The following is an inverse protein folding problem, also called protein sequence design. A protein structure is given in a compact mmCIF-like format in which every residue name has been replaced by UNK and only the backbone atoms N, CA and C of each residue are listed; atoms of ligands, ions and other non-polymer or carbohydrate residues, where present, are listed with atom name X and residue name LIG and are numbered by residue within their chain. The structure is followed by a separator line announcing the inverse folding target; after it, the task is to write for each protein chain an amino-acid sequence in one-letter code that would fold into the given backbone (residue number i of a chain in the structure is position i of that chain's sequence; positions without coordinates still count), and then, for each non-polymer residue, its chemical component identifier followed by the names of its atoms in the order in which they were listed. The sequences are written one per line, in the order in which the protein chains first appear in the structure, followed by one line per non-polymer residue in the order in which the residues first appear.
data_IF_571335809087
#
_entry.id   IF_571335809087
#
_cell.length_a   1.000
_cell.length_b   1.000
_cell.length_c   1.000
_cell.angle_alpha   90.00
_cell.angle_beta   90.00
_cell.angle_gamma   90.00
#
_symmetry.space_group_name_H-M   'P 1'
#
loop_
_entity.id
_entity.type
_entity.pdbx_description
1 polymer ?
#
# COMPACT_ATOMS: atom_id res chain seq x y z
N UNK A 1 6.25 -36.06 -40.03
CA UNK A 1 7.23 -35.54 -38.53
C UNK A 1 7.64 -34.23 -38.87
N UNK A 2 7.19 -34.01 -40.08
CA UNK A 2 8.42 -32.53 -40.17
C UNK A 2 7.66 -31.08 -39.35
N UNK A 3 6.30 -31.17 -39.06
CA UNK A 3 5.32 -30.19 -38.47
C UNK A 3 5.65 -30.05 -37.15
N UNK A 4 6.02 -31.03 -36.46
CA UNK A 4 6.15 -31.02 -35.17
C UNK A 4 7.78 -30.62 -34.52
N UNK A 5 8.83 -30.39 -35.46
CA UNK A 5 10.02 -29.47 -35.34
C UNK A 5 9.86 -27.97 -35.38
N UNK A 6 8.94 -27.91 -35.95
CA UNK A 6 8.68 -26.05 -36.26
C UNK A 6 7.65 -25.57 -35.16
N UNK A 7 6.90 -26.09 -34.43
CA UNK A 7 6.61 -25.24 -33.40
C UNK A 7 6.61 -25.74 -32.25
N UNK A 8 8.23 -26.48 -31.57
CA UNK A 8 9.13 -26.45 -30.93
C UNK A 8 9.90 -25.37 -31.40
N UNK A 9 10.70 -24.81 -32.55
CA UNK A 9 11.29 -24.10 -32.91
C UNK A 9 10.45 -22.48 -32.80
N UNK A 10 9.41 -22.30 -32.35
CA UNK A 10 8.69 -21.38 -32.63
C UNK A 10 8.53 -21.04 -31.06
N UNK A 11 8.18 -21.99 -30.32
CA UNK A 11 8.11 -21.61 -28.91
C UNK A 11 9.47 -21.36 -28.04
N UNK A 12 10.35 -21.97 -28.64
CA UNK A 12 11.87 -21.89 -27.91
C UNK A 12 12.17 -20.13 -28.38
N UNK A 13 12.01 -20.01 -29.75
CA UNK A 13 12.28 -18.47 -30.15
C UNK A 13 11.52 -17.74 -29.00
N UNK A 14 9.96 -17.49 -28.78
CA UNK A 14 9.22 -16.89 -27.96
C UNK A 14 9.21 -16.71 -26.81
N UNK A 15 9.86 -17.99 -26.16
CA UNK A 15 10.17 -17.67 -24.58
C UNK A 15 11.68 -17.02 -24.56
N UNK A 16 13.01 -17.38 -25.55
CA UNK A 16 14.13 -16.76 -25.51
C UNK A 16 13.81 -15.02 -25.89
N UNK A 17 12.62 -14.30 -26.97
CA UNK A 17 12.24 -13.08 -26.61
C UNK A 17 11.90 -12.65 -25.17
N UNK A 18 11.15 -13.26 -24.71
CA UNK A 18 10.20 -12.78 -23.35
C UNK A 18 11.31 -12.78 -22.53
N UNK A 19 12.08 -13.89 -22.20
CA UNK A 19 13.38 -13.63 -21.55
C UNK A 19 14.54 -12.52 -21.71
N UNK A 20 14.93 -12.38 -23.21
CA UNK A 20 15.37 -11.17 -23.21
C UNK A 20 14.71 -9.88 -22.92
N UNK A 21 13.47 -9.82 -22.76
CA UNK A 21 12.74 -8.74 -22.93
C UNK A 21 12.70 -8.30 -21.44
N UNK A 22 12.22 -9.37 -20.33
CA UNK A 22 12.40 -9.74 -19.27
C UNK A 22 14.26 -9.20 -18.79
N UNK A 23 14.85 -9.84 -19.64
CA UNK A 23 16.38 -9.27 -18.90
C UNK A 23 16.35 -8.01 -19.30
N UNK A 24 16.06 -6.93 -20.53
CA UNK A 24 16.31 -5.61 -20.51
C UNK A 24 15.53 -4.97 -19.50
N UNK A 25 14.15 -5.32 -19.38
CA UNK A 25 12.68 -4.70 -18.40
C UNK A 25 14.31 -4.79 -16.96
N UNK A 26 14.97 -5.63 -16.47
CA UNK A 26 15.66 -5.78 -15.48
C UNK A 26 16.93 -5.32 -15.44
N UNK A 27 17.43 -4.86 -16.57
CA UNK A 27 18.71 -3.82 -16.58
C UNK A 27 18.01 -2.52 -16.51
N UNK A 28 16.90 -2.08 -17.13
CA UNK A 28 16.67 -0.75 -17.46
C UNK A 28 16.17 -0.49 -15.85
N UNK A 29 15.35 -1.43 -15.04
CA UNK A 29 15.23 -1.26 -13.43
C UNK A 29 16.06 -0.89 -12.91
N UNK A 30 17.40 -1.81 -12.80
CA UNK A 30 18.92 -2.03 -12.22
C UNK A 30 19.41 -0.65 -12.38
N UNK A 31 19.17 -0.05 -13.51
CA UNK A 31 20.15 1.07 -14.49
C UNK A 31 19.45 2.70 -13.53
N UNK A 32 18.06 2.33 -13.68
CA UNK A 32 17.42 3.36 -13.04
C UNK A 32 17.59 3.92 -11.57
N UNK A 33 17.53 2.48 -10.62
CA UNK A 33 17.46 2.24 -9.50
C UNK A 33 18.95 2.92 -8.95
N UNK A 34 19.82 2.59 -9.66
CA UNK A 34 21.70 2.64 -9.77
C UNK A 34 21.94 4.59 -9.88
N UNK A 35 20.64 5.20 -10.92
CA UNK A 35 20.93 6.44 -10.81
C UNK A 35 20.61 7.08 -10.16
N UNK A 36 19.23 6.52 -9.79
CA UNK A 36 18.62 7.21 -8.18
C UNK A 36 19.72 7.10 -6.83
N UNK A 37 20.14 6.18 -6.73
CA UNK A 37 20.59 5.72 -5.77
C UNK A 37 22.44 6.93 -5.95
N UNK A 38 22.86 6.79 -7.06
CA UNK A 38 23.96 8.03 -7.33
C UNK A 38 23.72 9.28 -7.63
N UNK A 39 22.15 9.53 -7.96
CA UNK A 39 22.01 11.04 -7.24
C UNK A 39 21.78 11.47 -6.33
N UNK A 40 20.80 10.48 -5.57
CA UNK A 40 20.82 10.70 -4.01
C UNK A 40 21.93 10.84 -3.02
N UNK A 41 23.36 9.84 -3.18
CA UNK A 41 24.56 9.94 -2.62
C UNK A 41 25.19 10.93 -3.34
N UNK A 42 24.98 12.03 -4.52
CA UNK A 42 25.70 13.13 -4.55
C UNK A 42 25.34 14.38 -4.46
N UNK A 43 23.99 14.34 -4.08
CA UNK A 43 23.05 14.87 -3.30
C UNK A 43 23.41 15.25 -2.10
N UNK A 44 23.63 13.97 -1.37
CA UNK A 44 23.98 13.71 0.00
C UNK A 44 25.38 14.38 0.00
N UNK A 45 26.56 13.97 -0.61
CA UNK A 45 27.97 14.83 -0.23
C UNK A 45 28.02 15.99 -0.82
N UNK A 46 26.75 16.82 -1.85
CA UNK A 46 26.59 18.17 -1.77
C UNK A 46 26.01 18.77 -0.76
N UNK A 47 25.30 18.21 0.48
CA UNK A 47 24.74 18.64 1.24
C UNK A 47 25.76 18.37 2.23
N UNK A 48 26.44 17.57 2.79
CA UNK A 48 27.38 17.41 3.56
C UNK A 48 28.93 18.53 3.47
N UNK A 49 29.03 18.60 1.86
CA UNK A 49 29.76 19.92 1.94
C UNK A 49 29.67 21.29 2.29
N UNK A 50 28.27 21.37 2.04
CA UNK A 50 27.58 22.86 2.03
C UNK A 50 27.06 23.08 3.84
N UNK A 51 27.18 21.61 4.27
CA UNK A 51 27.13 21.86 5.96
C UNK A 51 28.61 21.98 6.59
N UNK A 52 29.46 21.17 5.81
CA UNK A 52 31.21 21.56 5.73
C UNK A 52 31.30 23.07 5.81
N UNK A 53 31.21 23.63 5.03
CA UNK A 53 31.54 25.10 4.35
C UNK A 53 30.28 25.74 5.64
N UNK A 54 29.10 25.51 6.60
CA UNK A 54 28.65 26.22 7.09
C UNK A 54 28.84 26.18 8.39
N UNK A 55 29.58 25.03 8.81
CA UNK A 55 30.19 24.89 10.01
C UNK A 55 31.44 25.44 10.14
N UNK A 56 32.26 25.61 9.00
CA UNK A 56 33.62 26.47 8.78
C UNK A 56 33.74 27.99 8.99
N UNK A 57 32.56 28.42 7.86
CA UNK A 57 31.83 30.03 8.26
C UNK A 57 31.13 30.08 9.40
N UNK A 58 30.65 29.26 10.10
CA UNK A 58 30.53 29.76 11.64
C UNK A 58 31.84 29.68 12.75
N UNK A 59 32.37 28.73 12.66
CA UNK A 59 33.53 28.14 13.45
C UNK A 59 34.33 30.09 12.72
N UNK A 60 34.95 30.59 11.77
CA UNK A 60 35.18 31.54 11.50
C UNK A 60 35.03 32.56 11.92
N UNK A 61 33.32 32.84 12.41
CA UNK A 61 32.50 34.20 12.80
C UNK A 61 32.40 33.84 13.82
N UNK A 62 32.52 32.80 14.85
CA UNK A 62 32.63 32.25 16.09
C UNK A 62 33.95 33.04 16.76
N UNK A 63 35.01 32.17 15.84
CA UNK A 63 36.59 32.83 16.35
C UNK A 63 36.98 34.52 15.73
N UNK A 64 36.30 35.45 15.24
CA UNK A 64 36.10 36.72 15.03
C UNK A 64 35.20 36.97 16.20
N UNK A 65 34.31 36.46 16.80
CA UNK A 65 33.51 37.09 17.85
C UNK A 65 34.25 36.87 18.86
N UNK A 66 34.96 35.20 19.07
CA UNK A 66 35.94 35.53 20.27
C UNK A 66 37.26 36.65 20.31
N UNK A 67 37.35 36.84 19.46
CA UNK A 67 38.74 37.76 18.78
C UNK A 67 38.29 39.07 19.40
N UNK A 68 37.19 39.74 18.98
CA UNK A 68 36.18 40.61 19.47
C UNK A 68 35.61 40.60 20.78
N UNK A 69 35.55 39.72 21.24
CA UNK A 69 35.22 39.24 23.02
C UNK A 69 36.84 39.61 23.58
N UNK A 70 37.98 39.37 23.08
CA UNK A 70 39.06 39.56 23.40
C UNK A 70 39.37 40.83 23.64
N UNK A 71 39.16 41.55 22.51
CA UNK A 71 39.78 43.48 22.42
C UNK A 71 38.71 43.87 23.55
N UNK A 72 36.67 43.26 23.67
CA UNK A 72 36.43 43.96 24.81
C UNK A 72 36.40 43.79 26.26
N UNK A 73 37.10 42.40 26.51
CA UNK A 73 37.69 42.24 27.62
C UNK A 73 38.92 43.36 27.89
N UNK A 74 39.92 42.84 26.81
CA UNK A 74 41.33 43.91 27.02
C UNK A 74 40.55 45.33 27.22
N UNK A 75 39.57 46.05 26.41
CA UNK A 75 38.61 47.28 26.74
C UNK A 75 38.16 47.95 28.10
N UNK A 76 37.47 46.47 28.52
CA UNK A 76 36.66 46.29 29.93
C UNK A 76 38.06 46.62 30.82
N UNK A 77 38.82 45.76 30.75
CA UNK A 77 39.93 45.85 31.54
C UNK A 77 40.45 47.03 31.37
N UNK A 78 41.09 47.84 30.24
CA UNK A 78 41.05 49.07 30.43
C UNK A 78 40.36 50.30 30.56
N UNK A 79 38.90 49.93 30.70
CA UNK A 79 37.88 50.82 31.42
C UNK A 79 37.96 50.44 32.31
N UNK A 80 38.51 49.13 33.42
CA UNK A 80 37.70 48.98 34.60
C UNK A 80 39.49 49.95 35.53
N UNK A 81 40.46 49.81 35.02
CA UNK A 81 41.13 50.15 35.05
C UNK A 81 41.70 51.98 35.52
N UNK A 82 40.60 52.40 34.26
CA UNK A 82 40.53 53.88 34.15
C UNK A 82 39.39 54.11 35.11
N UNK A 83 38.36 53.23 35.32
CA UNK A 83 37.31 53.66 36.13
C UNK A 83 37.98 53.30 37.78
N UNK A 84 38.68 52.81 38.17
CA UNK A 84 39.32 52.79 39.24
C UNK A 84 40.76 53.77 39.51
N UNK A 85 41.29 54.26 38.47
CA UNK A 85 41.48 55.45 38.75
C UNK A 85 40.62 56.41 38.85
N UNK A 86 39.87 56.88 37.99
CA UNK A 86 38.60 57.76 38.26
C UNK A 86 37.73 57.37 39.60
N UNK A 87 37.49 56.11 39.82
CA UNK A 87 37.27 55.69 41.23
C UNK A 87 38.09 56.13 42.59
N UNK A 88 39.49 56.71 42.29
CA UNK A 88 40.16 56.82 43.11
C UNK A 88 39.97 58.38 43.83
N UNK A 89 40.09 59.28 42.50
CA UNK A 89 39.83 60.67 42.73
C UNK A 89 38.55 60.96 43.00
N UNK A 90 37.40 60.25 42.89
CA UNK A 90 36.05 60.31 43.70
C UNK A 90 36.00 59.62 45.06
N UNK A 91 36.83 58.47 45.15
CA UNK A 91 36.80 58.64 46.83
C UNK A 91 36.75 59.19 47.74
N UNK A 92 37.66 60.67 47.63
CA UNK A 92 37.79 61.52 48.00
C UNK A 92 36.47 63.24 48.30
N UNK A 93 35.72 62.57 47.92
CA UNK A 93 34.19 63.02 47.90
C UNK A 93 33.41 62.10 48.28
N UNK A 94 32.72 62.33 49.30
CA UNK A 94 31.86 61.37 49.82
C UNK A 94 30.60 61.72 49.27
N UNK A 95 29.77 61.48 48.78
CA UNK A 95 28.34 61.75 47.90
C UNK A 95 27.48 62.92 48.95
N UNK A 96 27.33 62.90 49.87
CA UNK A 96 27.53 63.65 51.14
C UNK A 96 28.08 64.74 50.84
N UNK A 97 29.36 64.89 50.93
CA UNK A 97 30.88 66.39 51.14
C UNK A 97 30.29 66.61 49.59
N UNK A 98 29.88 66.04 48.46
CA UNK A 98 29.63 66.82 46.89
C UNK A 98 28.42 67.33 47.38
N UNK A 99 27.23 66.80 47.87
CA UNK A 99 25.62 67.28 47.90
C UNK A 99 26.03 68.19 48.73
N UNK A 100 26.60 68.77 49.87
CA UNK A 100 26.72 69.77 50.97
C UNK A 100 27.42 70.43 50.21
N UNK A 101 28.90 70.41 49.58
CA UNK A 101 29.59 71.41 48.69
C UNK A 101 28.97 71.75 47.32
N UNK A 102 29.62 71.26 46.89
CA UNK A 102 29.65 72.27 44.96
C UNK A 102 27.92 71.34 44.20
N UNK A 103 27.51 70.31 45.20
CA UNK A 103 26.29 69.63 44.66
C UNK A 103 24.96 70.06 44.86
N UNK A 104 25.33 71.30 46.11
CA UNK A 104 24.26 71.40 46.93
C UNK A 104 22.76 72.62 46.12
N UNK A 105 23.20 73.00 44.85
CA UNK A 105 21.95 73.93 44.14
C UNK A 105 21.24 72.94 43.37
N UNK A 106 22.01 71.90 42.92
CA UNK A 106 21.56 70.48 42.24
C UNK A 106 21.06 69.81 43.06
N UNK A 107 21.02 69.34 44.15
CA UNK A 107 20.25 68.15 45.43
C UNK A 107 19.77 69.14 45.89
N UNK A 108 19.73 70.31 46.47
CA UNK A 108 18.33 71.07 47.23
C UNK A 108 17.50 72.09 46.19
N UNK A 109 17.49 72.55 44.74
CA UNK A 109 17.15 73.60 44.05
C UNK A 109 15.91 72.65 42.97
N UNK A 110 17.63 71.96 42.54
CA UNK A 110 17.22 71.24 41.05
C UNK A 110 16.29 69.97 40.94
N UNK A 111 17.08 69.07 41.82
CA UNK A 111 16.25 67.60 42.08
C UNK A 111 15.19 67.55 42.44
N UNK A 112 14.86 68.37 42.87
CA UNK A 112 13.52 68.26 43.89
C UNK A 112 12.34 68.81 42.44
N UNK A 113 12.60 69.93 41.38
CA UNK A 113 11.91 70.22 40.26
C UNK A 113 12.14 69.00 39.61
N UNK A 114 13.32 68.07 39.01
CA UNK A 114 13.07 67.56 38.12
C UNK A 114 12.23 65.83 38.77
N UNK A 115 12.46 65.72 39.79
CA UNK A 115 12.00 64.65 40.50
C UNK A 115 10.11 65.11 39.97
N UNK A 116 9.45 66.32 40.91
CA UNK A 116 8.63 66.72 40.08
C UNK A 116 7.73 66.47 39.10
N UNK A 117 8.67 66.96 37.99
CA UNK A 117 8.55 66.69 36.37
C UNK A 117 8.51 65.41 36.35
N UNK A 118 9.11 64.56 36.09
CA UNK A 118 9.06 63.27 36.21
C UNK A 118 7.50 62.37 36.87
N UNK A 119 7.84 63.05 37.58
CA UNK A 119 5.99 62.14 38.65
C UNK A 119 4.76 62.66 37.65
N UNK A 120 4.89 64.31 37.32
CA UNK A 120 3.77 64.68 36.72
C UNK A 120 4.03 64.46 35.06
N UNK A 121 4.78 63.88 34.67
CA UNK A 121 5.12 63.13 33.25
C UNK A 121 4.71 61.43 33.17
N UNK A 122 4.65 60.73 34.67
CA UNK A 122 4.52 59.52 35.00
C UNK A 122 2.49 59.53 34.97
N UNK A 123 2.15 60.23 35.92
CA UNK A 123 0.84 60.55 35.57
C UNK A 123 -0.25 60.98 34.67
N UNK A 124 1.02 62.13 34.34
CA UNK A 124 0.52 62.00 32.39
C UNK A 124 -0.17 60.37 31.73
N UNK A 125 1.40 60.07 31.69
CA UNK A 125 0.98 59.15 30.64
C UNK A 125 0.58 58.15 31.18
N UNK A 126 -0.45 58.20 32.70
CA UNK A 126 -1.17 57.15 33.26
C UNK A 126 -2.21 57.49 33.04
N UNK A 127 -2.60 58.97 32.78
CA UNK A 127 -3.76 59.02 32.54
C UNK A 127 -4.19 59.06 30.95
N UNK A 128 -2.91 59.64 30.22
CA UNK A 128 -3.16 59.31 28.99
C UNK A 128 -3.45 57.47 28.34
N UNK A 129 -2.67 56.72 29.40
CA UNK A 129 -3.30 55.10 28.80
C UNK A 129 -4.62 54.86 29.06
N UNK A 130 -5.41 55.45 30.19
CA UNK A 130 -6.53 55.30 30.82
C UNK A 130 -7.29 55.39 29.30
N UNK A 131 -7.26 57.07 29.24
CA UNK A 131 -7.85 58.05 28.16
C UNK A 131 -8.08 57.02 26.50
N UNK A 132 -7.00 55.98 26.37
CA UNK A 132 -6.99 55.37 24.85
C UNK A 132 -7.34 53.98 25.08
N UNK A 133 -7.05 53.70 26.71
CA UNK A 133 -8.10 51.92 26.85
C UNK A 133 -9.23 52.31 26.85
N UNK A 134 -9.93 53.46 27.35
CA UNK A 134 -11.50 53.68 27.01
C UNK A 134 -11.67 53.29 25.71
N UNK A 135 -11.07 54.46 25.05
CA UNK A 135 -11.65 54.24 23.44
C UNK A 135 -10.88 53.12 22.93
N UNK A 136 -10.06 52.44 23.14
CA UNK A 136 -9.86 51.28 22.56
C UNK A 136 -11.35 50.19 22.96
N UNK A 137 -11.78 49.99 23.66
CA UNK A 137 -12.81 49.16 24.15
C UNK A 137 -14.44 49.61 23.23
N UNK A 138 -14.49 51.19 23.23
CA UNK A 138 -15.37 51.46 22.29
C UNK A 138 -14.84 51.62 20.65
N UNK A 139 -13.96 51.35 20.15
CA UNK A 139 -13.28 51.13 18.83
C UNK A 139 -13.53 49.50 18.55
N UNK A 140 -13.58 48.83 19.78
CA UNK A 140 -14.02 47.35 19.18
C UNK A 140 -15.45 47.34 19.01
N UNK A 141 -16.02 47.69 19.74
CA UNK A 141 -17.75 47.98 20.06
C UNK A 141 -18.40 48.15 19.14
N UNK A 142 -17.61 49.25 17.84
CA UNK A 142 -17.65 49.70 16.46
C UNK A 142 -17.27 49.07 15.37
N UNK A 143 -16.38 48.04 15.47
CA UNK A 143 -15.70 46.39 15.26
C UNK A 143 -16.96 46.52 13.40
N UNK A 144 -18.25 46.10 13.93
CA UNK A 144 -19.31 45.94 12.57
C UNK A 144 -19.02 47.48 11.73
N UNK A 145 -18.95 48.81 12.30
CA UNK A 145 -19.22 49.70 11.67
C UNK A 145 -17.68 49.77 10.44
N UNK A 146 -17.01 49.54 11.05
CA UNK A 146 -15.26 50.08 10.67
C UNK A 146 -14.83 48.60 9.60
N UNK A 147 -15.28 47.38 10.03
CA UNK A 147 -14.75 46.19 9.34
C UNK A 147 -14.81 46.04 8.03
N UNK A 148 -14.28 45.88 7.36
CA UNK A 148 -14.02 45.11 6.02
C UNK A 148 -15.09 44.27 5.25
N UNK A 149 -15.84 44.35 4.39
CA UNK A 149 -16.99 43.65 4.06
C UNK A 149 -17.15 42.56 4.12
N UNK A 150 -15.46 41.55 3.74
CA UNK A 150 -15.02 40.23 3.53
C UNK A 150 -14.80 40.02 4.90
N UNK A 151 -14.98 40.53 6.19
CA UNK A 151 -14.31 40.14 7.10
C UNK A 151 -15.66 39.98 8.18
N UNK A 152 -15.17 38.50 8.88
CA UNK A 152 -16.30 37.89 9.44
C UNK A 152 -16.54 38.67 10.63
N UNK A 153 -17.86 38.81 11.23
CA UNK A 153 -18.67 39.79 12.15
C UNK A 153 -18.19 39.15 13.47
N UNK A 154 -17.72 38.08 13.66
CA UNK A 154 -17.09 37.95 15.02
C UNK A 154 -15.53 37.91 15.28
N UNK A 155 -14.89 38.44 14.20
CA UNK A 155 -12.98 38.41 13.87
C UNK A 155 -12.42 38.48 14.96
N UNK A 156 -12.93 39.62 15.69
CA UNK A 156 -12.02 40.18 16.72
C UNK A 156 -12.34 39.11 17.77
N UNK A 157 -13.08 38.52 17.95
CA UNK A 157 -13.29 37.69 19.23
C UNK A 157 -12.54 36.11 18.65
N UNK A 158 -13.14 35.74 17.65
CA UNK A 158 -12.48 34.45 17.02
C UNK A 158 -10.74 34.31 16.66
N UNK A 159 -10.33 35.74 16.43
CA UNK A 159 -9.02 35.83 15.26
C UNK A 159 -9.01 35.12 14.13
N UNK A 160 -10.46 34.74 13.96
CA UNK A 160 -10.97 34.60 12.50
C UNK A 160 -11.41 35.26 11.53
N UNK A 161 -10.79 36.38 10.37
CA UNK A 161 -11.12 37.25 9.80
C UNK A 161 -11.82 36.73 8.47
N UNK A 162 -11.45 35.71 7.75
CA UNK A 162 -11.68 34.93 6.68
C UNK A 162 -12.92 33.80 6.47
N UNK A 163 -14.01 33.45 6.53
CA UNK A 163 -14.49 32.16 6.17
C UNK A 163 -13.09 30.99 6.04
N UNK A 164 -13.21 30.16 6.23
CA UNK A 164 -12.44 28.89 6.02
C UNK A 164 -12.47 28.24 4.76
N UNK A 165 -11.74 27.67 3.93
CA UNK A 165 -11.96 27.39 2.83
C UNK A 165 -12.91 25.93 3.11
N UNK A 166 -13.76 25.88 1.90
CA UNK A 166 -15.08 24.66 1.85
C UNK A 166 -14.02 23.46 1.47
N UNK A 167 -13.43 22.44 2.21
CA UNK A 167 -12.64 21.67 1.87
C UNK A 167 -14.06 21.02 1.10
N UNK A 168 -13.41 19.83 -0.14
CA UNK A 168 -14.12 18.61 -0.81
C UNK A 168 -14.00 17.82 0.22
N UNK A 169 -15.04 16.98 0.38
CA UNK A 169 -14.68 15.65 1.25
C UNK A 169 -13.94 14.70 0.57
N UNK A 170 -13.27 13.67 1.38
CA UNK A 170 -12.40 12.91 1.16
C UNK A 170 -12.74 11.83 -0.45
N UNK A 171 -11.73 11.74 -1.33
CA UNK A 171 -12.52 10.74 -2.18
C UNK A 171 -13.16 9.50 -1.63
N UNK A 172 -13.90 9.06 -1.74
CA UNK A 172 -14.66 8.03 -0.89
C UNK A 172 -13.66 6.71 -1.86
N UNK A 173 -13.40 5.66 -1.31
CA UNK A 173 -12.63 4.81 -2.07
C UNK A 173 -13.29 3.84 -3.24
N UNK A 174 -12.99 4.00 -4.15
CA UNK A 174 -13.92 3.20 -5.08
C UNK A 174 -13.58 2.01 -4.91
N UNK A 175 -14.79 1.91 -4.03
CA UNK A 175 -14.89 0.25 -3.79
C UNK A 175 -14.54 -0.79 -4.85
N UNK A 176 -13.74 -1.64 -5.08
CA UNK A 176 -13.34 -2.84 -5.86
C UNK A 176 -14.51 -3.39 -6.16
N UNK A 177 -14.57 -3.30 -7.69
CA UNK A 177 -16.16 -4.04 -8.36
C UNK A 177 -16.30 -5.22 -7.93
N UNK A 178 -17.61 -5.49 -6.98
CA UNK A 178 -17.52 -6.49 -5.76
C UNK A 178 -17.37 -7.53 -7.44
N UNK A 179 -16.15 -8.91 -6.86
CA UNK A 179 -15.46 -9.69 -7.46
C UNK A 179 -16.97 -10.93 -8.05
N UNK A 180 -17.54 -9.70 -9.22
CA UNK A 180 -18.08 -10.76 -10.62
C UNK A 180 -17.30 -11.47 -10.83
N UNK A 181 -17.31 -12.69 -10.15
CA UNK A 181 -17.01 -14.03 -11.09
C UNK A 181 -17.53 -13.75 -12.89
N UNK A 182 -16.80 -13.36 -13.51
CA UNK A 182 -17.35 -13.42 -14.71
C UNK A 182 -18.32 -14.16 -15.12
N UNK A 183 -19.31 -13.81 -16.08
CA UNK A 183 -20.47 -14.69 -15.96
C UNK A 183 -20.25 -16.37 -16.28
N UNK A 184 -19.26 -15.48 -17.25
CA UNK A 184 -18.54 -17.19 -18.33
C UNK A 184 -17.76 -18.18 -17.34
N UNK A 185 -17.25 -17.47 -16.60
CA UNK A 185 -16.65 -18.82 -15.43
C UNK A 185 -17.12 -19.23 -14.39
N UNK A 186 -18.00 -18.84 -14.17
CA UNK A 186 -19.54 -19.50 -13.51
C UNK A 186 -19.98 -20.53 -13.96
N UNK A 187 -20.35 -20.30 -15.25
CA UNK A 187 -20.64 -21.23 -16.82
C UNK A 187 -19.89 -22.31 -16.62
N UNK A 188 -18.28 -22.03 -16.67
CA UNK A 188 -17.00 -23.17 -16.96
C UNK A 188 -17.08 -23.87 -16.08
N UNK A 189 -17.23 -23.36 -14.08
CA UNK A 189 -17.10 -24.17 -13.39
C UNK A 189 -18.20 -25.27 -13.11
N UNK A 190 -19.38 -24.47 -13.82
CA UNK A 190 -20.91 -25.26 -13.44
C UNK A 190 -20.63 -26.55 -14.53
N UNK A 191 -19.93 -26.50 -15.62
CA UNK A 191 -20.26 -27.13 -16.91
C UNK A 191 -18.75 -28.46 -16.47
N UNK A 192 -17.38 -27.69 -15.99
CA UNK A 192 -16.54 -28.33 -16.14
C UNK A 192 -16.47 -29.26 -15.03
N UNK A 193 -17.00 -28.70 -13.59
CA UNK A 193 -17.23 -28.86 -12.17
C UNK A 193 -17.82 -30.55 -12.21
N UNK A 194 -19.25 -31.02 -12.80
CA UNK A 194 -19.82 -32.09 -13.30
C UNK A 194 -19.18 -32.72 -14.31
N UNK A 195 -18.22 -32.19 -15.16
CA UNK A 195 -17.76 -33.21 -16.18
C UNK A 195 -16.44 -33.60 -15.69
N UNK A 196 -16.19 -33.10 -14.69
CA UNK A 196 -14.37 -33.91 -14.12
C UNK A 196 -15.05 -34.73 -13.15
N UNK A 197 -15.69 -34.42 -12.19
CA UNK A 197 -16.13 -35.37 -11.32
C UNK A 197 -16.96 -36.53 -12.04
N UNK A 198 -17.75 -36.76 -13.36
CA UNK A 198 -18.29 -37.84 -13.83
C UNK A 198 -16.93 -38.12 -14.69
N UNK A 199 -15.76 -37.63 -15.11
CA UNK A 199 -14.59 -38.36 -15.95
C UNK A 199 -14.12 -39.11 -14.55
N UNK A 200 -13.75 -38.24 -13.45
CA UNK A 200 -13.08 -38.87 -12.07
C UNK A 200 -14.53 -40.60 -12.23
N UNK A 201 -15.63 -40.44 -11.83
CA UNK A 201 -16.43 -41.37 -11.65
C UNK A 201 -16.48 -42.41 -12.94
N UNK A 202 -15.97 -42.07 -14.01
CA UNK A 202 -15.91 -43.11 -15.28
C UNK A 202 -14.93 -43.89 -15.47
N UNK A 203 -13.43 -42.64 -14.86
CA UNK A 203 -12.23 -43.46 -14.68
C UNK A 203 -12.02 -44.90 -13.41
N UNK A 204 -12.98 -44.35 -12.32
CA UNK A 204 -12.98 -44.97 -11.65
C UNK A 204 -14.08 -46.61 -11.61
N UNK A 205 -15.15 -46.56 -12.57
CA UNK A 205 -16.44 -47.20 -12.55
C UNK A 205 -16.31 -48.03 -14.20
N UNK A 206 -15.09 -47.18 -15.17
CA UNK A 206 -15.36 -48.06 -16.35
C UNK A 206 -14.03 -49.77 -16.04
N UNK A 207 -13.11 -49.40 -15.20
CA UNK A 207 -12.36 -50.40 -14.61
C UNK A 207 -13.63 -51.94 -13.95
N UNK A 208 -13.96 -50.97 -13.18
CA UNK A 208 -14.94 -51.85 -12.34
C UNK A 208 -16.21 -52.64 -13.79
N UNK A 209 -16.75 -51.79 -14.40
CA UNK A 209 -18.25 -52.42 -15.26
C UNK A 209 -16.92 -53.24 -16.22
N UNK A 210 -15.45 -52.73 -16.33
CA UNK A 210 -15.02 -53.62 -17.43
C UNK A 210 -14.80 -55.00 -16.88
N UNK A 211 -14.75 -55.48 -15.82
CA UNK A 211 -14.13 -56.86 -14.92
C UNK A 211 -15.78 -56.91 -15.04
N UNK A 212 -16.71 -56.44 -14.50
CA UNK A 212 -17.78 -56.93 -14.38
C UNK A 212 -18.55 -57.53 -16.55
N UNK A 213 -18.12 -56.95 -17.46
CA UNK A 213 -18.63 -57.27 -18.93
C UNK A 213 -18.11 -58.46 -19.30
N UNK A 214 -16.32 -58.85 -19.03
CA UNK A 214 -15.90 -59.62 -19.49
C UNK A 214 -16.70 -61.11 -18.41
N UNK A 215 -17.62 -60.97 -17.26
CA UNK A 215 -18.38 -62.16 -17.17
C UNK A 215 -19.66 -61.96 -18.09
N UNK A 216 -20.18 -61.39 -18.26
CA UNK A 216 -20.92 -60.98 -18.89
C UNK A 216 -21.33 -61.42 -20.10
N UNK A 217 -20.11 -61.40 -21.47
CA UNK A 217 -20.09 -62.14 -22.23
C UNK A 217 -19.53 -63.22 -22.32
N UNK A 218 -19.14 -63.96 -21.40
CA UNK A 218 -18.53 -65.61 -21.07
C UNK A 218 -20.11 -66.17 -21.32
N UNK A 219 -21.80 -65.61 -20.66
CA UNK A 219 -22.92 -65.76 -20.75
C UNK A 219 -23.66 -65.82 -22.04
N UNK A 220 -23.61 -65.22 -22.80
CA UNK A 220 -24.11 -64.77 -23.81
C UNK A 220 -23.75 -65.65 -25.18
N UNK A 221 -22.48 -66.03 -24.71
CA UNK A 221 -21.81 -67.07 -25.96
C UNK A 221 -22.18 -68.32 -25.47
N UNK A 222 -21.66 -68.75 -23.73
CA UNK A 222 -22.38 -70.40 -23.44
C UNK A 222 -23.54 -70.90 -24.33
N UNK A 223 -24.22 -70.18 -24.34
CA UNK A 223 -25.45 -70.15 -24.52
C UNK A 223 -25.92 -71.20 -26.22
N UNK A 224 -25.24 -70.59 -26.79
CA UNK A 224 -24.80 -70.63 -28.35
C UNK A 224 -24.34 -72.19 -28.42
N UNK A 225 -23.06 -72.61 -27.96
CA UNK A 225 -22.39 -73.58 -27.70
C UNK A 225 -22.92 -74.83 -26.43
N UNK A 226 -23.83 -74.70 -25.20
CA UNK A 226 -24.56 -75.14 -25.10
C UNK A 226 -25.80 -75.37 -25.93
N UNK A 227 -26.71 -74.44 -27.15
CA UNK A 227 -27.73 -75.54 -27.44
C UNK A 227 -27.46 -76.17 -28.40
N UNK A 228 -26.06 -76.19 -29.40
CA UNK A 228 -25.39 -77.26 -30.10
C UNK A 228 -25.36 -78.59 -29.67
N UNK A 229 -24.66 -78.45 -28.43
CA UNK A 229 -24.86 -79.49 -27.13
C UNK A 229 -26.12 -80.27 -26.53
N UNK A 230 -26.88 -79.62 -26.69
CA UNK A 230 -28.06 -79.91 -26.62
C UNK A 230 -29.13 -80.70 -27.54
N UNK A 231 -28.60 -79.84 -28.54
CA UNK A 231 -29.28 -81.13 -30.01
C UNK A 231 -28.55 -82.27 -30.25
N UNK A 232 -27.54 -82.29 -29.77
CA UNK A 232 -26.66 -83.41 -29.34
C UNK A 232 -27.35 -84.19 -28.38
N UNK A 233 -27.59 -84.16 -27.39
CA UNK A 233 -28.13 -84.29 -26.33
C UNK A 233 -29.51 -85.28 -26.85
N UNK A 234 -30.19 -84.74 -27.53
CA UNK A 234 -31.75 -84.96 -28.18
C UNK A 234 -31.23 -86.33 -29.11
N UNK A 235 -30.09 -86.17 -29.68
CA UNK A 235 -30.06 -87.10 -30.75
C UNK A 235 -29.14 -88.29 -30.72
N UNK A 236 -28.37 -88.23 -29.59
CA UNK A 236 -27.68 -89.19 -28.63
C UNK A 236 -27.35 -89.50 -26.94
N UNK A 237 -28.57 -90.00 -26.93
CA UNK A 237 -28.87 -89.52 -25.16
C UNK A 237 -27.93 -90.20 -24.33
N UNK A 238 -27.30 -91.44 -25.08
CA UNK A 238 -26.31 -92.11 -23.92
C UNK A 238 -25.05 -91.24 -23.89
N UNK A 239 -24.54 -90.76 -25.23
CA UNK A 239 -23.10 -90.15 -25.15
C UNK A 239 -23.78 -88.58 -24.30
N UNK A 240 -24.36 -88.07 -24.00
CA UNK A 240 -24.25 -86.88 -23.18
C UNK A 240 -24.01 -86.77 -21.72
N UNK A 241 -25.14 -87.83 -20.63
CA UNK A 241 -25.03 -88.36 -19.58
C UNK A 241 -23.28 -88.45 -19.13
N UNK A 242 -22.39 -88.49 -19.37
CA UNK A 242 -21.13 -88.95 -19.60
C UNK A 242 -19.95 -87.25 -19.89
N UNK A 243 -20.86 -86.58 -20.20
CA UNK A 243 -19.98 -85.18 -21.19
C UNK A 243 -19.98 -84.24 -20.48
N UNK A 244 -20.94 -83.57 -19.61
CA UNK A 244 -21.57 -82.59 -19.08
C UNK A 244 -19.80 -82.00 -18.21
N UNK A 245 -18.98 -82.68 -18.17
CA UNK A 245 -17.96 -82.29 -17.41
C UNK A 245 -16.61 -82.56 -18.10
N UNK A 246 -16.98 -83.06 -18.88
CA UNK A 246 -15.43 -82.51 -19.61
C UNK A 246 -15.45 -81.67 -20.89
N UNK A 247 -15.93 -80.52 -20.98
CA UNK A 247 -15.81 -79.70 -21.96
C UNK A 247 -15.55 -78.41 -21.96
N UNK A 248 -15.52 -77.76 -20.76
CA UNK A 248 -14.31 -76.40 -20.84
C UNK A 248 -13.35 -76.40 -20.56
N UNK A 249 -12.69 -77.84 -20.12
CA UNK A 249 -11.42 -77.79 -19.72
C UNK A 249 -10.31 -78.11 -20.50
N UNK A 250 -10.54 -78.78 -21.81
CA UNK A 250 -10.14 -79.85 -22.72
C UNK A 250 -9.69 -79.28 -23.90
N UNK A 251 -9.23 -77.61 -24.16
CA UNK A 251 -9.13 -77.26 -25.10
C UNK A 251 -8.86 -75.54 -24.95
N UNK A 252 -7.36 -75.03 -24.89
CA UNK A 252 -6.63 -74.01 -25.22
C UNK A 252 -6.70 -74.13 -26.85
N UNK A 253 -7.11 -72.18 -27.16
CA UNK A 253 -7.69 -72.64 -28.64
C UNK A 253 -6.51 -72.85 -29.44
N UNK A 254 -5.21 -72.84 -29.02
CA UNK A 254 -4.26 -73.41 -29.60
C UNK A 254 -4.07 -75.03 -29.92
N UNK A 255 -4.60 -75.79 -28.92
CA UNK A 255 -5.05 -77.27 -29.07
C UNK A 255 -6.07 -77.33 -29.83
N UNK A 256 -7.42 -76.61 -30.00
CA UNK A 256 -8.30 -77.06 -30.88
C UNK A 256 -7.78 -76.70 -32.30
N UNK A 257 -6.58 -75.60 -32.69
CA UNK A 257 -6.51 -75.23 -34.07
C UNK A 257 -5.42 -76.65 -34.59
N UNK A 258 -4.79 -77.48 -33.62
CA UNK A 258 -3.91 -78.48 -34.03
C UNK A 258 -5.20 -79.81 -34.10
N UNK A 259 -5.79 -80.12 -33.31
CA UNK A 259 -7.18 -80.89 -33.72
C UNK A 259 -8.06 -81.03 -35.01
N UNK A 260 -8.43 -79.39 -35.38
CA UNK A 260 -8.85 -79.12 -36.46
C UNK A 260 -7.81 -79.74 -37.86
N UNK A 261 -6.79 -79.40 -37.52
CA UNK A 261 -5.83 -79.70 -38.68
C UNK A 261 -5.32 -80.69 -38.93
N UNK A 262 -5.42 -82.11 -38.34
CA UNK A 262 -5.68 -83.66 -37.50
C UNK A 262 -6.34 -84.56 -38.31
N UNK A 263 -7.69 -83.10 -38.87
CA UNK A 263 -8.14 -84.49 -39.42
C UNK A 263 -9.00 -85.12 -38.46
N UNK A 264 -10.46 -85.53 -38.96
CA UNK A 264 -10.88 -86.46 -38.13
C UNK A 264 -11.24 -88.20 -38.95
N UNK A 265 -10.48 -89.23 -38.42
CA UNK A 265 -10.73 -90.18 -38.27
C UNK A 265 -11.26 -91.14 -37.55
N UNK A 266 -11.79 -92.72 -37.72
CA UNK A 266 -11.70 -93.84 -36.77
C UNK A 266 -10.86 -93.87 -35.91
N UNK A 267 -9.45 -93.69 -36.06
CA UNK A 267 -8.46 -93.54 -35.30
C UNK A 267 -8.69 -92.61 -34.35
N UNK A 268 -8.59 -91.22 -34.88
CA UNK A 268 -8.65 -90.23 -33.70
C UNK A 268 -9.80 -90.18 -32.55
N UNK A 269 -10.99 -90.38 -33.04
CA UNK A 269 -12.38 -90.54 -32.29
C UNK A 269 -12.02 -91.85 -31.14
N UNK A 270 -11.28 -92.87 -31.47
CA UNK A 270 -10.63 -94.06 -30.41
C UNK A 270 -9.82 -93.19 -29.75
N UNK A 271 -8.57 -92.24 -30.29
CA UNK A 271 -7.64 -91.80 -29.50
C UNK A 271 -8.34 -90.76 -28.31
N UNK A 272 -9.78 -89.73 -28.63
CA UNK A 272 -10.35 -88.67 -28.07
C UNK A 272 -11.27 -89.74 -26.61
N UNK A 273 -11.84 -90.77 -27.28
CA UNK A 273 -12.23 -91.52 -26.25
C UNK A 273 -11.46 -92.82 -25.57
N UNK A 274 -9.99 -92.79 -25.52
CA UNK A 274 -8.92 -93.08 -25.00
C UNK A 274 -8.48 -91.47 -23.87
N UNK A 275 -8.41 -90.40 -24.63
CA UNK A 275 -8.03 -89.08 -24.08
C UNK A 275 -9.09 -89.11 -22.76
N UNK A 276 -10.53 -89.10 -23.29
CA UNK A 276 -11.27 -88.88 -22.00
C UNK A 276 -11.25 -89.94 -21.23
N UNK A 277 -11.24 -91.38 -21.32
CA UNK A 277 -11.06 -92.44 -20.63
C UNK A 277 -9.89 -92.22 -19.68
N UNK A 278 -8.76 -91.56 -20.17
CA UNK A 278 -7.50 -91.11 -19.09
C UNK A 278 -8.03 -89.77 -18.33
N UNK A 279 -8.85 -89.02 -18.30
CA UNK A 279 -8.91 -87.85 -17.84
C UNK A 279 -10.72 -88.72 -16.43
N UNK A 280 -10.78 -89.85 -16.31
CA UNK A 280 -11.94 -90.27 -15.68
C UNK A 280 -13.17 -90.73 -16.47
N UNK A 281 -14.05 -90.36 -17.06
CA UNK A 281 -14.58 -90.30 -18.04
C UNK A 281 -14.62 -91.95 -17.92
N UNK A 282 -16.47 -92.67 -17.55
CA UNK A 282 -16.64 -93.52 -17.94
C UNK A 282 -16.92 -93.76 -19.25
N UNK A 283 -16.90 -94.42 -19.84
CA UNK A 283 -17.45 -93.99 -21.79
C UNK A 283 -17.21 -95.67 -21.78
N UNK A 284 -18.88 -96.25 -21.83
CA UNK A 284 -19.30 -97.35 -22.61
C UNK A 284 -19.07 -97.29 -24.19
N UNK A 285 -17.82 -98.04 -24.52
CA UNK A 285 -17.01 -98.45 -25.97
C UNK A 285 -18.00 -98.88 -26.66
N UNK A 286 -19.23 -99.47 -25.80
CA UNK A 286 -20.07 -100.20 -26.92
C UNK A 286 -21.37 -98.93 -27.50
N UNK A 287 -21.19 -97.87 -27.00
CA UNK A 287 -21.88 -96.58 -27.20
C UNK A 287 -21.36 -95.40 -28.65
N UNK A 288 -20.09 -96.29 -29.07
CA UNK A 288 -19.45 -95.77 -30.23
C UNK A 288 -20.12 -96.13 -31.73
N UNK A 289 -20.18 -95.44 -32.56
CA UNK A 289 -20.59 -95.67 -33.81
C UNK A 289 -19.22 -96.42 -34.91
N UNK A 290 -19.23 -97.43 -34.19
CA UNK A 290 -18.82 -98.29 -35.37
C UNK A 290 -18.85 -98.83 -36.98
N UNK A 291 -20.20 -98.17 -37.02
CA UNK A 291 -20.56 -97.97 -38.52
C UNK A 291 -20.04 -96.26 -39.60
N UNK A 292 -19.72 -97.01 -40.67
CA UNK A 292 -19.29 -95.38 -41.00
C UNK A 292 -20.06 -94.36 -41.41
N UNK A 293 -21.14 -93.90 -41.21
CA UNK A 293 -21.97 -93.18 -41.29
C UNK A 293 -21.69 -92.47 -39.82
N UNK A 294 -21.83 -93.19 -38.99
CA UNK A 294 -21.72 -92.61 -37.17
C UNK A 294 -20.19 -91.84 -37.14
N UNK A 295 -19.27 -92.35 -37.53
CA UNK A 295 -17.87 -91.83 -37.87
C UNK A 295 -17.70 -90.61 -38.43
N UNK A 296 -18.73 -90.31 -39.43
CA UNK A 296 -18.54 -89.26 -40.15
C UNK A 296 -19.50 -88.20 -39.31
N UNK A 297 -20.63 -88.64 -38.75
CA UNK A 297 -21.26 -87.66 -37.68
C UNK A 297 -20.44 -86.64 -36.79
N UNK A 298 -19.57 -87.84 -35.56
CA UNK A 298 -18.94 -87.34 -34.73
C UNK A 298 -17.96 -86.66 -35.38
N UNK A 299 -17.41 -86.68 -36.46
CA UNK A 299 -15.93 -85.86 -37.24
C UNK A 299 -16.94 -84.81 -37.49
N UNK A 300 -17.92 -84.43 -38.31
CA UNK A 300 -18.69 -83.02 -38.76
C UNK A 300 -18.80 -82.36 -37.46
N UNK A 301 -19.26 -83.09 -36.01
CA UNK A 301 -19.89 -82.16 -34.84
C UNK A 301 -18.62 -81.76 -34.21
N UNK A 302 -17.55 -82.92 -34.13
CA UNK A 302 -16.42 -82.29 -33.34
C UNK A 302 -15.67 -81.55 -34.05
N UNK A 303 -15.84 -81.26 -35.89
CA UNK A 303 -15.12 -79.62 -36.33
C UNK A 303 -15.99 -78.72 -35.91
N UNK A 304 -17.60 -78.64 -35.88
CA UNK A 304 -18.21 -77.45 -35.54
C UNK A 304 -17.86 -77.05 -34.54
N UNK A 305 -17.62 -77.97 -33.14
CA UNK A 305 -17.13 -77.16 -32.11
C UNK A 305 -15.92 -76.99 -31.92
N UNK A 306 -15.39 -77.41 -32.61
CA UNK A 306 -13.52 -76.77 -32.53
C UNK A 306 -13.87 -75.49 -33.31
N UNK A 307 -14.58 -75.47 -34.20
CA UNK A 307 -14.94 -73.95 -35.33
C UNK A 307 -15.07 -73.06 -34.64
N UNK A 308 -16.10 -73.38 -33.67
CA UNK A 308 -17.05 -72.57 -32.89
C UNK A 308 -16.10 -71.89 -31.55
N UNK A 309 -15.15 -72.64 -31.25
CA UNK A 309 -14.49 -72.46 -29.97
C UNK A 309 -13.17 -71.53 -30.42
N UNK A 310 -12.18 -71.92 -31.70
CA UNK A 310 -11.63 -70.98 -32.48
C UNK A 310 -12.21 -69.37 -32.57
N UNK A 311 -13.52 -69.61 -33.08
CA UNK A 311 -14.31 -68.28 -33.44
C UNK A 311 -14.43 -67.40 -31.97
N UNK A 312 -14.24 -67.97 -30.67
CA UNK A 312 -14.55 -67.16 -29.51
C UNK A 312 -13.39 -66.27 -29.76
N UNK A 313 -12.35 -67.51 -29.50
CA UNK A 313 -10.97 -66.53 -28.78
C UNK A 313 -10.67 -65.30 -29.51
N UNK A 314 -11.17 -65.23 -31.48
CA UNK A 314 -10.69 -64.35 -32.37
C UNK A 314 -11.67 -63.12 -31.91
N UNK A 315 -13.27 -63.37 -30.98
CA UNK A 315 -13.93 -62.09 -30.92
C UNK A 315 -13.24 -61.34 -29.31
N UNK A 316 -12.50 -62.44 -28.87
CA UNK A 316 -12.42 -62.14 -26.91
C UNK A 316 -11.02 -60.93 -27.67
N UNK A 317 -10.54 -61.18 -28.37
CA UNK A 317 -8.75 -60.51 -28.89
C UNK A 317 -9.30 -59.11 -29.61
N UNK A 318 -10.55 -59.31 -30.41
CA UNK A 318 -10.72 -58.12 -30.87
C UNK A 318 -11.71 -56.88 -30.14
N UNK A 319 -12.11 -57.43 -29.08
CA UNK A 319 -12.83 -56.54 -27.87
C UNK A 319 -11.69 -55.79 -26.96
N UNK A 320 -10.79 -56.70 -26.39
CA UNK A 320 -9.80 -55.96 -25.43
C UNK A 320 -8.93 -54.97 -26.38
N UNK A 321 -8.77 -55.05 -27.37
CA UNK A 321 -8.06 -53.95 -28.20
C UNK A 321 -8.61 -52.18 -28.49
N UNK A 322 -9.94 -53.08 -28.92
CA UNK A 322 -10.96 -51.19 -28.88
C UNK A 322 -11.25 -50.64 -27.29
N UNK A 323 -11.09 -51.23 -26.45
CA UNK A 323 -11.06 -51.12 -25.27
C UNK A 323 -10.09 -50.24 -24.70
N UNK A 324 -9.06 -50.87 -24.66
CA UNK A 324 -7.62 -50.41 -24.51
C UNK A 324 -7.28 -49.23 -25.19
N UNK A 325 -7.77 -48.62 -26.39
CA UNK A 325 -7.49 -47.33 -27.23
C UNK A 325 -8.37 -46.48 -27.13
N UNK A 326 -9.73 -46.56 -26.04
CA UNK A 326 -10.58 -46.09 -25.97
C UNK A 326 -10.08 -45.31 -24.57
N UNK A 327 -9.47 -45.91 -23.32
CA UNK A 327 -9.07 -45.95 -22.48
C UNK A 327 -8.36 -44.68 -22.14
N UNK A 328 -6.79 -45.03 -22.72
CA UNK A 328 -5.70 -44.51 -23.00
C UNK A 328 -5.78 -42.94 -23.35
N UNK A 329 -6.49 -43.06 -24.40
CA UNK A 329 -7.49 -41.56 -24.75
C UNK A 329 -8.29 -40.93 -24.06
N UNK A 330 -8.65 -41.24 -23.01
CA UNK A 330 -9.41 -40.50 -21.70
C UNK A 330 -8.71 -40.15 -20.80
N UNK A 331 -7.27 -40.95 -20.49
CA UNK A 331 -6.60 -40.87 -19.44
C UNK A 331 -5.89 -39.54 -20.13
N UNK A 332 -5.30 -39.70 -21.42
CA UNK A 332 -4.89 -38.74 -21.95
C UNK A 332 -5.44 -37.15 -22.04
N UNK A 333 -6.66 -37.13 -22.24
CA UNK A 333 -7.30 -36.18 -22.13
C UNK A 333 -7.59 -35.52 -20.57
N UNK A 334 -7.91 -36.32 -19.95
CA UNK A 334 -7.56 -36.20 -18.42
C UNK A 334 -6.51 -35.47 -18.08
N UNK A 335 -5.20 -35.87 -18.13
CA UNK A 335 -3.90 -35.50 -17.88
C UNK A 335 -3.57 -33.82 -18.26
N UNK A 336 -4.37 -33.93 -20.01
CA UNK A 336 -4.21 -32.40 -20.41
C UNK A 336 -4.96 -31.43 -19.50
N UNK A 337 -5.84 -31.57 -19.39
CA UNK A 337 -6.92 -31.06 -18.97
C UNK A 337 -6.02 -30.91 -17.34
N UNK A 338 -5.85 -31.35 -16.38
CA UNK A 338 -5.20 -31.40 -14.93
C UNK A 338 -3.69 -30.51 -15.33
N UNK A 339 -3.23 -30.76 -16.09
CA UNK A 339 -1.91 -29.78 -16.32
C UNK A 339 -2.48 -28.26 -16.85
N UNK A 340 -3.23 -27.97 -17.43
CA UNK A 340 -3.84 -26.94 -17.91
C UNK A 340 -4.77 -25.97 -16.76
N UNK A 341 -5.50 -26.65 -16.64
CA UNK A 341 -6.25 -25.98 -15.46
C UNK A 341 -5.85 -25.36 -14.47
N UNK A 342 -4.69 -25.73 -13.34
CA UNK A 342 -3.94 -24.65 -12.70
C UNK A 342 -3.14 -23.41 -13.19
N UNK A 343 -2.54 -23.66 -14.54
CA UNK A 343 -2.08 -22.69 -15.43
C UNK A 343 -2.98 -21.79 -15.45
N UNK A 344 -4.02 -22.12 -15.98
CA UNK A 344 -5.54 -20.91 -15.86
C UNK A 344 -5.24 -20.71 -14.70
N UNK A 345 -6.40 -21.17 -13.91
CA UNK A 345 -6.50 -20.52 -12.19
C UNK A 345 -4.90 -19.39 -11.96
N UNK A 346 -4.22 -19.57 -12.07
CA UNK A 346 -3.13 -19.11 -11.71
C UNK A 346 -2.94 -17.71 -12.82
N UNK A 347 -2.83 -17.86 -14.34
CA UNK A 347 -3.02 -16.89 -14.63
C UNK A 347 -4.45 -16.09 -14.30
N UNK A 348 -5.39 -16.49 -14.29
CA UNK A 348 -6.28 -15.31 -13.92
C UNK A 348 -6.17 -14.75 -12.49
N UNK A 349 -5.88 -15.73 -11.22
CA UNK A 349 -5.62 -14.90 -10.04
C UNK A 349 -4.32 -13.74 -10.26
N UNK A 350 -3.20 -13.75 -10.66
CA UNK A 350 -2.19 -13.08 -11.51
C UNK A 350 -3.23 -11.60 -11.84
N UNK A 351 -3.47 -11.82 -13.06
CA UNK A 351 -4.76 -10.78 -13.83
C UNK A 351 -5.31 -9.84 -12.50
N UNK A 352 -6.32 -10.44 -11.98
CA UNK A 352 -7.04 -10.08 -11.16
C UNK A 352 -6.40 -9.64 -9.73
N UNK A 353 -5.09 -9.79 -9.14
CA UNK A 353 -4.23 -9.12 -8.60
C UNK A 353 -3.50 -7.56 -9.14
N UNK A 354 -3.35 -7.99 -10.66
CA UNK A 354 -2.83 -6.56 -11.44
C UNK A 354 -3.54 -5.37 -11.04
N UNK A 355 -5.19 -5.80 -11.37
CA UNK A 355 -6.40 -4.92 -11.61
C UNK A 355 -6.48 -4.12 -10.20
N UNK A 356 -6.46 -5.23 -9.19
CA UNK A 356 -6.62 -4.83 -8.06
C UNK A 356 -5.78 -4.06 -7.25
N UNK A 357 -4.23 -4.18 -7.30
CA UNK A 357 -3.00 -3.21 -7.12
C UNK A 357 -3.63 -1.73 -7.76
N UNK A 358 -3.84 -2.10 -9.41
CA UNK A 358 -3.81 -0.59 -9.68
C UNK A 358 -5.00 -0.04 -9.25
N UNK A 359 -5.80 -0.56 -8.90
CA UNK A 359 -7.31 0.50 -8.66
C UNK A 359 -6.70 0.93 -7.17
N UNK A 360 -5.93 0.13 -6.24
CA UNK A 360 -5.60 0.48 -4.68
C UNK A 360 -4.62 1.70 -4.97
N UNK A 361 -3.89 1.66 -6.32
CA UNK A 361 -2.78 2.80 -6.45
C UNK A 361 -2.99 4.19 -6.87
N UNK A 362 -4.57 3.89 -7.43
CA UNK A 362 -5.19 4.79 -7.71
C UNK A 362 -5.93 5.28 -6.73
N UNK A 363 -6.38 4.67 -6.29
CA UNK A 363 -6.99 5.30 -5.13
C UNK A 363 -6.28 6.10 -3.72
N UNK A 364 -5.15 5.62 -3.64
CA UNK A 364 -4.08 5.76 -2.77
C UNK A 364 -3.42 7.25 -3.66
N UNK A 365 -3.39 7.50 -4.66
CA UNK A 365 -2.84 8.65 -5.58
C UNK A 365 -3.70 9.52 -5.51
N UNK A 366 -5.45 9.43 -5.35
CA UNK A 366 -6.60 10.39 -5.36
C UNK A 366 -6.58 10.72 -3.70
N UNK A 367 -6.23 9.78 -3.01
CA UNK A 367 -6.21 10.19 -1.56
C UNK A 367 -5.25 11.09 -1.07
N UNK A 368 -3.83 10.91 -1.56
CA UNK A 368 -2.80 11.61 -1.38
C UNK A 368 -2.86 13.07 -2.00
N UNK A 369 -3.04 13.06 -3.00
CA UNK A 369 -3.33 14.16 -4.17
C UNK A 369 -4.84 15.41 -3.18
N UNK A 370 -5.22 14.40 -2.76
CA UNK A 370 -6.07 15.11 -2.03
C UNK A 370 -6.08 15.73 -0.60
N UNK A 371 -5.01 14.79 -0.30
CA UNK A 371 -4.62 15.50 1.34
C UNK A 371 -3.74 16.93 0.89
N UNK A 372 -2.75 16.74 -0.01
CA UNK A 372 -1.79 17.66 -0.83
C UNK A 372 -2.70 19.01 -0.93
N UNK A 373 -3.70 18.43 -1.25
CA UNK A 373 -4.61 19.99 -1.81
C UNK A 373 -5.47 20.99 -0.47
N UNK A 374 -5.63 19.56 0.80
CA UNK A 374 -6.40 20.03 1.68
C UNK A 374 -5.30 20.78 2.69
N UNK A 375 -3.93 20.28 3.15
CA UNK A 375 -2.90 21.45 3.22
C UNK A 375 -2.44 22.22 2.78
N UNK A 376 -2.77 22.42 1.23
CA UNK A 376 -1.84 23.60 0.54
C UNK A 376 -3.40 24.65 0.71
N UNK A 377 -4.63 24.56 0.75
CA UNK A 377 -5.40 25.22 1.39
C UNK A 377 -5.87 25.73 2.64
N UNK A 378 -5.15 25.17 3.44
CA UNK A 378 -5.06 24.95 5.00
C UNK A 378 -3.74 26.54 5.09
N UNK A 379 -2.89 26.52 4.46
CA UNK A 379 -1.84 26.86 4.63
C UNK A 379 -2.10 28.70 3.97
N UNK A 380 -2.48 28.56 2.63
CA UNK A 380 -3.14 29.30 1.92
C UNK A 380 -4.26 30.70 2.97
N UNK A 381 -4.97 29.69 3.31
CA UNK A 381 -6.36 30.33 4.39
C UNK A 381 -5.46 30.93 5.54
N UNK A 382 -4.42 29.87 6.47
CA UNK A 382 -3.68 30.71 7.47
C UNK A 382 -2.51 32.02 6.79
N UNK A 383 -2.32 32.35 5.72
CA UNK A 383 -1.64 33.55 5.11
C UNK A 383 -2.50 34.47 4.73
N UNK A 384 -3.86 34.23 4.41
CA UNK A 384 -4.71 34.94 3.92
C UNK A 384 -5.36 35.89 5.33
N UNK A 385 -5.92 34.74 6.34
CA UNK A 385 -6.49 35.25 7.65
C UNK A 385 -5.55 35.97 8.10
N UNK A 386 -3.86 35.61 8.23
CA UNK A 386 -2.68 36.57 8.87
C UNK A 386 -2.98 38.03 8.18
N UNK A 387 -2.65 37.73 6.79
CA UNK A 387 -2.97 38.82 6.13
C UNK A 387 -4.45 40.01 6.17
N UNK A 388 -5.35 39.92 6.86
CA UNK A 388 -6.47 40.51 7.20
C UNK A 388 -6.41 40.61 8.31
N UNK A 389 -5.56 39.97 9.43
CA UNK A 389 -5.31 40.16 10.92
C UNK A 389 -4.52 41.34 10.46
N UNK A 390 -3.43 41.45 10.34
CA UNK A 390 -2.27 42.91 9.90
C UNK A 390 -3.38 44.17 9.58
N UNK A 391 -3.79 44.02 8.41
CA UNK A 391 -4.62 44.97 7.72
C UNK A 391 -6.17 45.58 8.71
N UNK A 392 -6.33 44.53 9.28
CA UNK A 392 -7.64 44.74 10.49
C UNK A 392 -6.89 45.47 11.79
N UNK A 393 -5.75 45.47 12.23
CA UNK A 393 -5.00 45.95 13.29
C UNK A 393 -4.77 47.31 12.75
N UNK A 394 -4.27 47.41 11.52
CA UNK A 394 -3.80 48.83 11.08
C UNK A 394 -5.17 49.69 10.68
N UNK A 395 -6.42 48.93 10.07
CA UNK A 395 -7.53 49.92 10.60
C UNK A 395 -7.76 50.44 11.58
N UNK A 396 -7.69 49.55 12.71
CA UNK A 396 -7.71 49.43 14.30
C UNK A 396 -7.31 50.32 14.68
N UNK A 397 -5.97 50.56 14.58
CA UNK A 397 -4.63 52.30 14.48
C UNK A 397 -5.63 53.36 14.27
N UNK A 398 -6.27 52.96 12.86
CA UNK A 398 -6.34 54.73 12.10
C UNK A 398 -8.03 55.03 12.44
N UNK A 399 -8.77 54.01 13.19
CA UNK A 399 -10.10 54.41 13.65
C UNK A 399 -9.37 54.89 15.35
N UNK A 400 -8.47 54.29 15.81
CA UNK A 400 -7.99 54.82 16.99
C UNK A 400 -7.63 56.08 17.33
N UNK A 401 -7.15 56.16 16.19
CA UNK A 401 -6.28 57.69 15.91
C UNK A 401 -5.01 57.56 16.53
N UNK A 402 -4.23 56.48 17.04
CA UNK A 402 -3.06 56.36 17.98
C UNK A 402 -2.57 55.01 17.12
N UNK A 403 -0.94 54.90 17.28
CA UNK A 403 -0.52 54.01 16.92
C UNK A 403 0.17 52.94 18.17
N UNK A 404 -0.11 51.93 18.25
CA UNK A 404 -0.09 51.46 19.12
C UNK A 404 1.44 50.73 18.72
N UNK A 405 2.27 51.18 19.58
CA UNK A 405 3.24 50.73 19.80
C UNK A 405 4.29 50.46 21.06
N UNK A 406 5.37 50.59 21.69
CA UNK A 406 6.23 49.93 23.10
C UNK A 406 5.90 51.59 23.73
N UNK A 407 5.85 52.82 23.00
CA UNK A 407 6.24 54.14 23.58
C UNK A 407 4.31 54.47 23.73
N UNK A 408 3.38 53.74 23.53
CA UNK A 408 2.53 54.42 23.89
C UNK A 408 1.89 55.28 24.78
N UNK A 409 2.59 55.24 25.93
CA UNK A 409 1.87 55.38 27.83
C UNK A 409 2.76 56.84 27.35
N UNK A 410 3.92 57.36 26.47
CA UNK A 410 4.26 58.30 26.02
C UNK A 410 4.43 59.51 24.81
N UNK A 411 3.88 58.50 23.85
CA UNK A 411 2.90 59.55 22.60
C UNK A 411 2.05 60.60 23.36
N UNK A 412 1.48 60.91 24.07
CA UNK A 412 0.89 62.25 24.57
C UNK A 412 1.66 63.45 24.48
N UNK A 413 3.33 63.27 24.58
CA UNK A 413 4.14 63.86 25.35
C UNK A 413 4.74 64.51 23.34
N UNK A 414 5.28 66.05 23.60
CA UNK A 414 5.84 66.08 22.65
C UNK A 414 7.26 65.46 22.69
N UNK A 415 7.95 66.02 21.01
CA UNK A 415 9.80 64.98 21.23
C UNK A 415 10.51 65.69 22.36
N UNK A 416 10.34 67.15 22.27
CA UNK A 416 10.97 67.92 23.43
C UNK A 416 10.61 67.28 24.70
N UNK A 417 9.20 67.15 25.15
CA UNK A 417 9.19 66.71 26.79
C UNK A 417 9.65 65.24 26.73
N UNK A 418 9.38 64.20 25.82
CA UNK A 418 10.36 63.12 26.51
C UNK A 418 11.79 62.84 26.36
N UNK A 419 12.40 63.64 25.62
CA UNK A 419 13.46 64.00 25.33
C UNK A 419 14.10 64.44 27.13
N UNK A 420 13.31 65.23 27.27
CA UNK A 420 13.72 66.01 28.57
C UNK A 420 13.47 64.91 30.37
N UNK A 421 11.98 64.05 29.47
CA UNK A 421 12.10 63.04 30.63
C UNK A 421 13.14 61.90 30.73
N UNK A 422 13.58 61.59 29.79
CA UNK A 422 14.65 60.83 29.33
C UNK A 422 15.79 61.26 30.25
N UNK A 423 15.95 62.45 29.61
CA UNK A 423 18.00 62.99 30.29
C UNK A 423 17.21 62.84 31.90
N UNK A 424 16.35 63.65 32.54
CA UNK A 424 16.46 64.15 33.79
C UNK A 424 15.91 62.44 34.56
N UNK A 425 16.05 61.36 34.20
CA UNK A 425 15.67 60.20 34.47
C UNK A 425 17.13 59.74 34.43
N UNK A 426 17.74 59.89 33.42
CA UNK A 426 19.55 59.55 33.38
C UNK A 426 19.99 60.61 34.33
N UNK A 427 19.87 61.29 34.30
CA UNK A 427 20.89 62.48 35.52
C UNK A 427 20.00 61.72 36.94
N UNK A 428 19.21 61.66 37.31
CA UNK A 428 18.84 61.39 38.80
C UNK A 428 19.41 59.92 38.76
N UNK A 429 19.31 58.96 37.71
CA UNK A 429 19.35 57.43 38.23
C UNK A 429 21.38 57.29 38.22
N UNK A 430 22.20 58.29 37.63
CA UNK A 430 23.19 58.34 37.66
C UNK A 430 23.66 59.18 38.93
N UNK A 431 23.37 60.03 39.24
CA UNK A 431 23.85 60.86 40.05
C UNK A 431 24.34 60.41 41.09
N UNK A 432 24.73 59.54 41.96
CA UNK A 432 25.34 58.27 42.90
C UNK A 432 26.80 58.24 42.45
N UNK A 433 26.60 57.31 40.50
CA UNK A 433 28.23 57.39 40.40
C UNK A 433 28.66 58.25 39.56
N UNK A 434 28.16 59.34 39.33
CA UNK A 434 28.31 59.93 38.30
C UNK A 434 27.48 61.62 38.87
N UNK A 435 27.85 62.38 39.65
CA UNK A 435 27.00 63.69 40.43
C UNK A 435 27.43 64.71 39.01
N UNK A 436 26.30 65.29 38.40
CA UNK A 436 26.17 65.90 37.63
C UNK A 436 27.08 67.56 37.84
N UNK A 437 26.88 67.90 36.52
CA UNK A 437 27.98 69.62 36.69
C UNK A 437 26.36 69.94 36.44
N UNK A 438 26.84 71.83 36.95
CA UNK A 438 25.82 72.86 37.00
C UNK A 438 25.43 72.93 35.88
N UNK A 439 26.75 73.52 35.06
CA UNK A 439 26.42 73.84 33.45
C UNK A 439 25.90 72.66 32.77
N UNK A 440 25.99 71.55 33.28
CA UNK A 440 25.43 70.71 32.28
C UNK A 440 23.81 69.89 32.56
N UNK A 441 23.21 70.87 33.53
CA UNK A 441 21.54 70.95 33.58
C UNK A 441 20.87 71.35 32.95
N UNK A 442 19.84 70.23 32.11
CA UNK A 442 18.96 71.24 31.43
C UNK A 442 18.08 71.89 32.28
N UNK A 443 17.35 72.99 31.21
CA UNK A 443 16.16 73.82 32.11
C UNK A 443 15.01 73.03 32.55
N UNK A 444 14.70 73.07 33.02
CA UNK A 444 13.07 72.20 33.79
C UNK A 444 11.87 72.99 33.28
N UNK A 445 11.70 72.41 31.78
CA UNK A 445 10.56 73.06 31.27
C UNK A 445 9.24 72.71 31.54
N UNK A 446 8.11 73.31 31.25
CA UNK A 446 6.81 72.85 30.95
C UNK A 446 6.55 71.63 30.33
N UNK A 447 5.78 70.47 30.61
CA UNK A 447 4.97 69.43 30.21
C UNK A 447 4.57 70.44 28.97
N UNK A 448 4.55 69.57 27.85
CA UNK A 448 4.17 70.04 26.13
C UNK A 448 3.48 68.71 25.92
N UNK A 449 1.91 69.09 25.29
CA UNK A 449 1.34 67.81 24.67
C UNK A 449 1.66 67.90 23.23
N UNK A 450 1.68 66.75 22.73
CA UNK A 450 1.76 66.48 21.47
C UNK A 450 1.16 66.77 20.36
N UNK A 451 0.80 68.40 19.59
CA UNK A 451 0.22 68.35 18.24
C UNK A 451 -0.45 67.68 18.02
N UNK A 452 0.00 66.74 17.41
CA UNK A 452 -0.31 65.70 16.32
C UNK A 452 -1.57 64.70 17.07
N UNK A 453 -1.94 64.63 18.43
CA UNK A 453 -2.87 63.71 19.01
C UNK A 453 -4.17 64.53 18.50
N UNK A 454 -4.83 63.25 18.09
CA UNK A 454 -6.56 63.68 17.79
C UNK A 454 -6.82 64.29 18.88
N UNK A 455 -7.86 65.29 18.30
CA UNK A 455 -8.32 66.34 19.10
C UNK A 455 -9.55 65.45 20.37
N UNK A 456 -10.35 64.91 19.76
CA UNK A 456 -10.89 64.15 20.98
C UNK A 456 -10.40 63.45 21.79
N UNK A 457 -9.20 62.98 21.65
CA UNK A 457 -7.80 61.98 22.69
C UNK A 457 -7.11 63.24 23.29
N UNK A 458 -7.16 64.23 22.53
CA UNK A 458 -6.69 65.96 23.32
C UNK A 458 -7.47 66.28 24.34
N UNK A 459 -8.47 66.33 24.26
CA UNK A 459 -9.86 66.90 24.76
C UNK A 459 -9.84 65.89 26.65
N UNK A 460 -9.84 64.72 26.25
CA UNK A 460 -10.59 63.41 26.95
C UNK A 460 -9.30 64.11 28.29
N UNK A 461 -7.33 63.48 27.58
CA UNK A 461 -6.57 64.20 28.34
C UNK A 461 -6.61 65.74 29.57
N UNK A 462 -7.16 66.62 28.38
CA UNK A 462 -7.08 67.79 29.31
C UNK A 462 -7.98 67.74 30.51
N UNK A 463 -8.74 67.08 30.31
CA UNK A 463 -10.32 66.72 31.47
C UNK A 463 -10.05 66.18 32.73
N UNK A 464 -9.03 65.22 32.42
CA UNK A 464 -8.59 64.16 33.42
C UNK A 464 -7.61 65.15 34.26
N UNK A 465 -7.13 66.53 34.44
CA UNK A 465 -6.36 67.40 35.50
C UNK A 465 -7.50 68.00 36.05
#
# INVERSE_FOLDING_TARGET
MSRRYSDMTSSVNQLRDTAQKQLRATRVGNAIAASAAALNHRDQQTTHRLLEESIEAQREQTRQIVGELRTIDKSINAFAQKTEEQLEDLKHINFAQWRDGVGRDYYYNYRPQAKKYLENFENLSNAWLRVVSARMVDVVQEFPQWKEQHWRSDALHTGVFIDPPKLEAPPVDKELPPQKVPDGVAGFAMIIGPSVVIMILAAILVPIIGGIGGALTQGSVSSDVQSKFDSLAEEYPEFVENQEDLIPEFYDASEAQMLLNEGCTAETMQEDLDRASSKGAELDPAAFPQDPAGVERYCSTRTDVLEAARDMESQASQGVNKFASISVAVLGLAFVIACILPFLIAYLRRTMRQKRREVEQQNQAAIEAWRQRAEQSKVEFQQRNEQAREEAFEKFQQVLGVRLNKNLGTLWADTSTRNMAQTLSSIIENELRRPPVVEELPEVGKLRINPQIPTVLGKALVSTK
#
